data_IF_393294220735
#
_entry.id   IF_393294220735
#
_cell.length_a   1.000
_cell.length_b   1.000
_cell.length_c   1.000
_cell.angle_alpha   90.00
_cell.angle_beta   90.00
_cell.angle_gamma   90.00
#
_symmetry.space_group_name_H-M   'P 1'
#
loop_
_entity.id
_entity.type
_entity.pdbx_description
1 polymer ?
#
# COMPACT_ATOMS: atom_id res chain seq x y z
N UNK A 1 9.57 4.29 -9.18
CA UNK A 1 10.31 3.51 -8.76
C UNK A 1 10.76 2.16 -9.71
N UNK A 2 12.04 2.16 -10.34
CA UNK A 2 12.02 1.02 -11.32
C UNK A 2 12.42 -0.68 -10.56
N UNK A 3 12.29 -1.69 -10.69
CA UNK A 3 12.14 -2.67 -10.36
C UNK A 3 12.11 -3.56 -11.34
N UNK A 4 13.23 -5.19 -11.42
CA UNK A 4 13.18 -5.91 -12.67
C UNK A 4 12.28 -6.94 -12.03
N UNK A 5 11.63 -7.21 -12.80
CA UNK A 5 10.74 -8.62 -12.91
C UNK A 5 11.31 -9.89 -12.66
N UNK A 6 11.23 -10.73 -11.61
CA UNK A 6 11.74 -12.39 -11.38
C UNK A 6 11.91 -13.30 -12.53
N UNK A 7 10.35 -12.65 -13.31
CA UNK A 7 10.33 -13.90 -13.75
C UNK A 7 10.69 -13.66 -15.54
N UNK A 8 10.59 -12.57 -16.07
CA UNK A 8 11.35 -11.86 -17.72
C UNK A 8 12.42 -11.28 -17.49
N UNK A 9 13.01 -10.88 -16.70
CA UNK A 9 14.05 -10.44 -16.14
C UNK A 9 14.30 -8.60 -16.83
N UNK A 10 12.70 -8.09 -16.95
CA UNK A 10 13.11 -6.70 -17.65
C UNK A 10 12.67 -5.91 -16.56
N UNK A 11 12.87 -4.57 -16.64
CA UNK A 11 12.23 -4.04 -16.00
C UNK A 11 11.17 -3.14 -16.13
N UNK A 12 10.65 -2.36 -15.08
CA UNK A 12 9.15 -1.70 -15.06
C UNK A 12 9.43 -0.97 -14.42
N UNK A 13 8.48 0.54 -14.58
CA UNK A 13 8.18 0.90 -13.30
C UNK A 13 6.80 0.38 -12.55
N UNK A 14 7.31 0.60 -10.98
CA UNK A 14 6.48 0.53 -10.31
C UNK A 14 5.90 1.99 -9.43
N UNK A 15 4.14 2.43 -9.47
CA UNK A 15 4.03 3.35 -8.75
C UNK A 15 2.59 2.91 -8.13
N UNK A 16 2.24 3.88 -7.54
CA UNK A 16 0.71 3.57 -6.22
C UNK A 16 -0.31 3.14 -7.49
N UNK A 17 -0.79 3.76 -8.55
CA UNK A 17 -1.61 3.70 -9.74
C UNK A 17 -1.60 2.29 -10.30
N UNK A 18 -0.88 1.67 -10.31
CA UNK A 18 -0.78 0.43 -10.77
C UNK A 18 -0.43 -0.53 -10.00
N UNK A 19 -0.54 -0.46 -8.76
CA UNK A 19 -0.84 -1.54 -7.49
C UNK A 19 -2.64 -1.98 -7.62
N UNK A 20 -2.97 -3.52 -8.08
CA UNK A 20 -4.19 -3.62 -7.94
C UNK A 20 -4.13 -4.80 -6.83
N UNK A 21 -5.98 -4.35 -6.21
CA UNK A 21 -6.36 -5.12 -5.07
C UNK A 21 -7.30 -5.94 -5.85
N UNK A 22 -7.45 -7.21 -4.98
CA UNK A 22 -8.54 -7.99 -5.54
C UNK A 22 -8.56 -9.00 -3.85
N UNK A 23 -10.24 -8.65 -4.00
CA UNK A 23 -10.59 -9.40 -2.52
C UNK A 23 -10.75 -11.21 -3.06
N UNK A 24 -10.40 -11.64 -1.95
CA UNK A 24 -9.96 -12.74 -1.49
C UNK A 24 -10.98 -13.86 -1.30
N UNK A 25 -12.07 -13.20 -0.42
CA UNK A 25 -13.02 -13.37 0.60
C UNK A 25 -12.64 -13.86 1.76
N UNK A 26 -13.47 -14.20 3.12
CA UNK A 26 -13.34 -14.06 4.40
C UNK A 26 -12.38 -12.60 5.06
N UNK A 27 -13.02 -11.80 4.46
CA UNK A 27 -12.53 -10.31 4.70
C UNK A 27 -10.82 -10.05 4.74
N UNK A 28 -10.04 -11.37 3.79
CA UNK A 28 -8.66 -10.79 3.33
C UNK A 28 -9.06 -9.98 1.99
N UNK A 29 -7.72 -9.33 1.48
CA UNK A 29 -7.91 -8.82 0.12
C UNK A 29 -6.33 -8.92 -0.40
N UNK A 30 -5.61 -9.39 -1.41
CA UNK A 30 -4.63 -8.95 -1.80
C UNK A 30 -3.89 -7.85 -2.56
N UNK A 31 -3.26 -7.29 -2.33
CA UNK A 31 -2.20 -6.22 -2.85
C UNK A 31 -1.19 -6.96 -4.08
N UNK A 32 -1.19 -6.65 -5.46
CA UNK A 32 -0.36 -7.35 -6.02
C UNK A 32 0.19 -6.41 -7.55
N UNK A 33 1.28 -6.50 -8.09
CA UNK A 33 1.68 -5.67 -8.91
C UNK A 33 1.56 -7.08 -10.45
N UNK A 34 1.19 -6.79 -11.65
CA UNK A 34 1.51 -7.34 -12.62
C UNK A 34 2.45 -6.58 -13.61
N UNK A 35 3.58 -7.53 -14.37
CA UNK A 35 4.53 -7.10 -14.91
C UNK A 35 3.77 -6.70 -16.31
N UNK A 36 4.05 -5.45 -16.77
CA UNK A 36 3.66 -5.16 -17.96
C UNK A 36 3.73 -5.91 -19.56
N UNK A 37 5.30 -6.81 -19.10
CA UNK A 37 5.71 -7.46 -20.16
C UNK A 37 5.42 -8.91 -20.30
N UNK A 38 5.17 -9.56 -19.20
CA UNK A 38 4.96 -11.04 -18.96
C UNK A 38 3.92 -11.39 -18.17
N UNK A 39 2.99 -10.34 -17.83
CA UNK A 39 1.69 -10.50 -17.10
C UNK A 39 1.77 -11.46 -15.78
N UNK A 40 3.00 -11.80 -15.24
CA UNK A 40 3.12 -12.35 -13.93
C UNK A 40 2.78 -11.59 -12.91
N UNK A 41 2.06 -11.85 -12.14
CA UNK A 41 1.61 -11.12 -10.56
C UNK A 41 2.61 -11.84 -9.85
N UNK A 42 3.06 -10.36 -8.87
CA UNK A 42 4.14 -10.64 -7.64
C UNK A 42 3.36 -9.60 -7.08
N UNK A 43 3.01 -10.41 -5.74
CA UNK A 43 2.18 -10.06 -4.73
C UNK A 43 3.34 -9.10 -3.41
N UNK A 44 2.33 -8.24 -3.37
CA UNK A 44 3.39 -7.44 -2.31
C UNK A 44 2.59 -7.40 -0.78
N UNK A 45 1.31 -7.98 -0.54
CA UNK A 45 0.60 -8.06 0.80
C UNK A 45 -0.37 -8.75 0.94
N UNK A 46 -0.83 -9.27 1.32
CA UNK A 46 -2.35 -9.58 1.88
C UNK A 46 -2.77 -8.51 3.29
N UNK A 47 -4.44 -8.17 3.07
CA UNK A 47 -4.64 -7.33 3.92
C UNK A 47 -5.88 -7.93 4.67
N UNK A 48 -5.99 -7.55 5.76
CA UNK A 48 -7.25 -8.39 6.23
C UNK A 48 -7.75 -6.65 6.84
N UNK A 49 -9.66 -6.62 7.27
CA UNK A 49 -10.33 -5.91 7.68
C UNK A 49 -10.02 -4.47 8.31
N UNK A 50 -8.75 -5.03 9.42
CA UNK A 50 -8.32 -3.91 9.61
C UNK A 50 -7.02 -3.15 9.31
N UNK A 51 -6.50 -3.79 8.60
CA UNK A 51 -5.24 -3.32 7.81
C UNK A 51 -6.13 -2.03 6.41
N UNK A 52 -7.69 -2.85 5.93
CA UNK A 52 -8.32 -1.67 5.11
C UNK A 52 -8.91 -0.41 6.08
N UNK A 53 -9.42 -0.68 7.20
CA UNK A 53 -9.42 0.46 8.43
C UNK A 53 -8.22 1.63 8.08
N UNK A 54 -7.23 0.73 8.60
CA UNK A 54 -5.86 2.15 8.95
C UNK A 54 -5.66 2.63 7.57
N UNK A 55 -5.46 1.62 6.68
CA UNK A 55 -4.94 2.48 5.37
C UNK A 55 -6.06 3.62 4.68
N UNK A 56 -7.66 3.49 5.19
CA UNK A 56 -8.52 4.20 4.34
C UNK A 56 -8.20 5.86 5.89
N UNK A 57 -7.88 5.50 7.14
CA UNK A 57 -7.96 6.57 8.66
C UNK A 57 -7.12 7.43 7.80
N UNK A 58 -5.88 6.23 7.63
CA UNK A 58 -4.61 7.02 6.82
C UNK A 58 -4.98 8.61 5.63
N UNK A 59 -5.36 7.62 4.70
CA UNK A 59 -5.84 8.45 3.77
C UNK A 59 -6.58 9.85 3.68
N UNK A 60 -7.63 9.64 5.01
CA UNK A 60 -8.52 10.88 5.08
C UNK A 60 -8.15 11.37 5.91
N UNK A 61 -6.84 11.38 6.60
CA UNK A 61 -6.14 12.41 7.69
C UNK A 61 -5.01 13.32 6.84
N UNK A 62 -4.61 12.47 5.42
CA UNK A 62 -3.57 12.87 4.99
C UNK A 62 -4.03 14.10 3.81
N UNK A 63 -5.84 13.66 3.65
CA UNK A 63 -5.93 14.99 2.59
C UNK A 63 -6.88 15.86 3.83
N UNK A 64 -6.81 15.50 4.72
CA UNK A 64 -8.16 16.42 5.70
C UNK A 64 -6.63 17.75 6.00
N UNK A 65 -5.18 17.11 6.94
CA UNK A 65 -4.16 17.85 6.96
C UNK A 65 -3.49 18.60 6.06
N UNK A 66 -3.52 18.41 4.64
CA UNK A 66 -3.37 18.87 2.97
C UNK A 66 -4.25 19.81 2.87
N UNK A 67 -5.72 19.80 2.83
CA UNK A 67 -7.26 20.58 2.96
C UNK A 67 -6.74 21.81 3.84
N UNK A 68 -5.98 22.04 5.10
CA UNK A 68 -6.13 22.76 6.03
C UNK A 68 -4.56 23.39 5.89
N UNK A 69 -3.60 22.94 5.63
CA UNK A 69 -2.20 23.77 5.54
C UNK A 69 -1.65 23.83 3.89
N UNK A 70 -2.08 23.31 3.18
CA UNK A 70 -1.80 23.58 1.46
C UNK A 70 -0.77 22.92 1.51
N UNK A 71 -0.25 22.22 2.21
CA UNK A 71 1.36 22.14 2.69
C UNK A 71 1.98 20.57 2.39
N UNK A 72 2.42 19.81 1.87
CA UNK A 72 3.08 18.39 1.75
C UNK A 72 3.82 17.53 2.80
N UNK A 73 4.29 18.90 3.39
CA UNK A 73 5.57 18.46 4.21
C UNK A 73 5.47 18.38 5.88
N UNK A 74 4.25 19.36 5.37
CA UNK A 74 3.15 19.71 7.08
C UNK A 74 2.04 18.02 7.47
N UNK A 75 2.21 17.23 6.10
CA UNK A 75 1.35 16.06 6.23
C UNK A 75 2.27 14.94 6.64
N UNK A 76 3.77 15.07 5.73
CA UNK A 76 4.97 13.50 5.91
C UNK A 76 5.21 13.81 7.38
N UNK A 77 4.94 14.93 8.19
CA UNK A 77 5.54 15.21 9.81
C UNK A 77 4.53 14.87 10.70
N UNK A 78 2.98 14.89 10.75
CA UNK A 78 2.32 14.60 11.20
C UNK A 78 2.03 13.21 12.48
N UNK A 79 2.45 13.09 13.35
CA UNK A 79 2.85 12.47 14.28
C UNK A 79 1.22 11.03 14.09
N UNK A 80 0.32 11.77 13.72
CA UNK A 80 -0.81 10.51 13.92
C UNK A 80 -1.05 9.88 12.69
N UNK A 81 -0.56 10.47 11.50
CA UNK A 81 -0.20 9.76 10.06
C UNK A 81 0.64 8.72 10.40
N UNK A 82 2.33 9.37 10.81
CA UNK A 82 3.17 8.02 11.26
C UNK A 82 2.35 7.07 12.36
N UNK A 83 1.68 7.16 13.47
CA UNK A 83 1.48 6.05 13.87
C UNK A 83 0.72 5.28 13.51
N UNK A 84 -0.50 5.76 12.53
CA UNK A 84 -1.27 5.10 11.97
C UNK A 84 -0.60 4.09 11.00
N UNK A 85 0.31 4.30 10.33
CA UNK A 85 1.45 3.81 9.38
C UNK A 85 1.89 2.76 10.15
N UNK A 86 2.71 3.16 11.30
CA UNK A 86 3.45 1.84 12.51
C UNK A 86 2.20 0.65 12.66
N UNK A 87 0.87 1.16 12.76
CA UNK A 87 -0.06 0.44 13.32
C UNK A 87 -0.22 -0.49 12.18
N UNK A 88 -0.77 0.06 10.66
CA UNK A 88 -0.56 -0.66 9.72
C UNK A 88 0.17 -1.95 9.23
N UNK A 89 1.81 -1.36 9.49
CA UNK A 89 2.79 -2.04 9.17
C UNK A 89 2.75 -3.10 10.07
N UNK A 90 2.57 -2.69 11.38
CA UNK A 90 2.29 -4.52 12.17
C UNK A 90 1.09 -5.49 11.85
N UNK A 91 0.21 -4.81 11.82
CA UNK A 91 -0.83 -5.76 11.37
C UNK A 91 -0.92 -6.35 9.93
N UNK A 92 -0.06 -5.38 9.09
CA UNK A 92 0.34 -6.10 7.82
C UNK A 92 1.64 -7.40 7.63
N UNK A 93 2.17 -7.00 8.32
CA UNK A 93 3.81 -8.20 8.75
C UNK A 93 2.80 -8.89 9.44
N UNK A 94 2.07 -9.00 10.82
CA UNK A 94 1.31 -9.60 11.52
C UNK A 94 0.19 -11.03 10.61
N UNK A 95 -0.16 -10.67 9.03
CA UNK A 95 -0.97 -11.21 8.77
C UNK A 95 0.11 -11.87 7.72
N UNK A 96 1.43 -11.45 6.89
CA UNK A 96 2.03 -12.08 6.42
C UNK A 96 3.10 -12.96 6.64
N UNK A 97 2.80 -13.04 8.24
CA UNK A 97 4.25 -13.82 8.61
C UNK A 97 5.40 -13.28 8.63
N UNK A 98 5.79 -11.91 8.89
CA UNK A 98 7.23 -11.09 9.19
C UNK A 98 7.23 -10.69 9.94
#
# INVERSE_FOLDING_TARGET
MKVICDNCKREFEMSQDKLKEKYLGAMYTEVCYECPHCNKKHLVCIMNAKCRLLKRKMEIRSLRKFKDTNDVNKVLVDKDIDNIQKEFKTEVDKINGK
#
